data_IF_731993876182
#
_entry.id   IF_731993876182
#
_cell.length_a   1.000
_cell.length_b   1.000
_cell.length_c   1.000
_cell.angle_alpha   90.00
_cell.angle_beta   90.00
_cell.angle_gamma   90.00
#
_symmetry.space_group_name_H-M   'P 1'
#
loop_
_entity.id
_entity.type
_entity.pdbx_description
1 polymer ?
#
# COMPACT_ATOMS: atom_id res chain seq x y z
N UNK A 1 -9.12 -26.04 18.48
CA UNK A 1 -9.47 -27.85 18.56
C UNK A 1 -10.06 -27.75 20.08
N UNK A 2 -11.21 -28.17 20.18
CA UNK A 2 -11.54 -28.17 21.40
C UNK A 2 -11.09 -29.83 22.22
N UNK A 3 -10.23 -30.05 22.90
CA UNK A 3 -10.29 -31.25 23.85
C UNK A 3 -11.02 -31.94 24.30
N UNK A 4 -11.61 -33.24 24.18
CA UNK A 4 -12.63 -33.89 24.90
C UNK A 4 -12.00 -34.37 25.56
N UNK A 5 -11.98 -33.95 27.27
CA UNK A 5 -10.88 -34.90 28.60
C UNK A 5 -11.75 -35.69 28.80
N UNK A 6 -13.27 -36.42 28.18
CA UNK A 6 -13.86 -37.14 28.67
C UNK A 6 -13.41 -38.46 28.14
N UNK A 7 -12.39 -39.41 28.88
CA UNK A 7 -12.21 -41.06 27.95
C UNK A 7 -13.54 -41.60 28.66
N UNK A 8 -14.37 -41.47 28.10
CA UNK A 8 -15.75 -42.59 27.87
C UNK A 8 -15.68 -42.54 26.60
N UNK A 9 -15.39 -43.99 26.18
CA UNK A 9 -15.33 -44.66 24.88
C UNK A 9 -16.71 -44.72 24.14
N UNK A 10 -17.25 -43.45 24.11
CA UNK A 10 -18.64 -44.03 23.34
C UNK A 10 -18.06 -43.63 22.56
N UNK A 11 -18.56 -44.58 21.12
CA UNK A 11 -18.28 -44.38 20.05
C UNK A 11 -19.03 -43.66 19.60
N UNK A 12 -19.21 -42.56 19.13
CA UNK A 12 -19.95 -41.39 18.28
C UNK A 12 -19.81 -41.74 17.13
N UNK A 13 -20.69 -42.33 16.06
CA UNK A 13 -20.68 -42.82 14.86
C UNK A 13 -20.83 -41.32 14.32
N UNK A 14 -19.60 -40.40 14.48
CA UNK A 14 -20.32 -38.53 13.76
C UNK A 14 -19.06 -38.91 12.81
N UNK A 15 -19.53 -38.52 11.47
CA UNK A 15 -18.44 -38.29 10.45
C UNK A 15 -18.49 -36.76 9.93
N UNK A 16 -17.29 -35.97 9.75
CA UNK A 16 -17.11 -34.94 9.16
C UNK A 16 -16.55 -34.56 7.70
N UNK A 17 -17.15 -34.04 7.34
CA UNK A 17 -16.83 -33.43 5.87
C UNK A 17 -15.54 -32.86 5.98
N UNK A 18 -14.53 -33.21 5.43
CA UNK A 18 -13.41 -32.35 5.11
C UNK A 18 -13.56 -31.64 3.66
N UNK A 19 -12.99 -30.73 3.98
CA UNK A 19 -12.98 -29.63 2.08
C UNK A 19 -11.99 -28.54 1.99
N UNK A 20 -11.06 -28.58 1.15
CA UNK A 20 -10.39 -27.37 1.02
C UNK A 20 -9.44 -27.59 1.71
N UNK A 21 -8.73 -28.34 1.85
CA UNK A 21 -7.22 -28.51 2.69
C UNK A 21 -6.18 -27.56 2.02
N UNK A 22 -5.69 -26.85 2.47
CA UNK A 22 -5.07 -25.79 1.95
C UNK A 22 -3.19 -25.72 2.55
N UNK A 23 -2.10 -26.26 1.91
CA UNK A 23 -1.08 -25.43 2.60
C UNK A 23 -0.09 -24.79 1.73
N UNK A 24 0.05 -23.84 2.32
CA UNK A 24 0.79 -22.79 1.35
C UNK A 24 2.34 -21.87 2.76
N UNK A 25 3.47 -21.53 2.01
CA UNK A 25 4.23 -20.87 3.08
C UNK A 25 3.87 -19.14 2.72
N UNK A 26 3.31 -18.58 3.98
CA UNK A 26 3.29 -17.72 4.24
C UNK A 26 2.78 -17.36 5.86
N UNK A 27 2.21 -16.29 6.35
CA UNK A 27 2.01 -15.30 7.96
C UNK A 27 0.83 -15.72 7.57
N UNK A 28 0.09 -16.01 6.90
CA UNK A 28 -1.63 -15.97 6.76
C UNK A 28 -2.03 -16.69 6.00
N UNK A 29 -3.32 -17.03 5.76
CA UNK A 29 -3.79 -17.79 4.79
C UNK A 29 -4.25 -17.13 3.77
N UNK A 30 -4.02 -17.59 2.43
CA UNK A 30 -4.97 -17.04 1.23
C UNK A 30 -6.23 -17.35 0.79
N UNK A 31 -6.66 -17.20 -0.05
CA UNK A 31 -7.30 -17.55 -1.04
C UNK A 31 -7.71 -19.25 -1.47
N UNK A 32 -8.64 -20.08 -0.76
CA UNK A 32 -8.36 -21.50 -1.62
C UNK A 32 -8.35 -21.70 -3.13
N UNK A 33 -6.91 -22.83 -3.58
CA UNK A 33 -6.64 -22.89 -4.61
C UNK A 33 -6.61 -24.35 -5.03
N UNK A 34 -8.01 -24.94 -5.40
CA UNK A 34 -7.81 -26.06 -5.76
C UNK A 34 -6.42 -26.94 -6.82
N UNK A 35 -6.10 -27.93 -6.12
CA UNK A 35 -4.89 -28.70 -6.34
C UNK A 35 -4.96 -30.31 -6.40
N UNK A 36 -4.57 -31.07 -7.42
CA UNK A 36 -4.79 -32.35 -7.50
C UNK A 36 -3.42 -32.68 -7.16
N UNK A 37 -2.52 -32.67 -7.81
CA UNK A 37 -0.96 -33.57 -7.95
C UNK A 37 -0.14 -32.97 -7.96
N UNK A 38 -0.26 -31.61 -8.15
CA UNK A 38 1.53 -30.59 -7.86
C UNK A 38 0.95 -29.22 -7.45
N UNK A 39 1.61 -29.11 -6.73
CA UNK A 39 1.63 -27.70 -6.32
C UNK A 39 1.02 -26.70 -7.71
N UNK A 40 0.49 -25.43 -6.56
CA UNK A 40 -0.48 -24.70 -7.72
C UNK A 40 0.86 -22.95 -7.15
N UNK A 41 1.23 -22.47 -8.21
CA UNK A 41 2.11 -21.05 -7.43
C UNK A 41 0.77 -19.93 -7.68
N UNK A 42 0.17 -19.31 -6.67
CA UNK A 42 -0.75 -17.83 -6.96
C UNK A 42 0.28 -17.38 -7.37
N UNK A 43 -0.51 -16.75 -8.63
CA UNK A 43 -0.04 -15.13 -9.05
C UNK A 43 0.14 -14.30 -8.02
N UNK A 44 0.77 -13.05 -7.86
CA UNK A 44 0.49 -12.27 -6.74
C UNK A 44 -0.93 -11.42 -7.88
N UNK A 45 -1.37 -10.50 -6.59
CA UNK A 45 -3.19 -9.70 -7.14
C UNK A 45 -2.44 -8.51 -7.60
N UNK A 46 -2.66 -8.01 -8.76
CA UNK A 46 -2.78 -7.05 -9.14
C UNK A 46 -3.53 -5.99 -9.67
N UNK A 47 -3.46 -5.08 -9.18
CA UNK A 47 -4.62 -4.50 -9.47
C UNK A 47 -4.29 -2.35 -9.58
N UNK A 48 -4.78 -2.21 -10.63
CA UNK A 48 -4.31 -0.64 -11.09
C UNK A 48 -5.16 -0.10 -12.00
N UNK A 49 -5.48 1.16 -12.25
CA UNK A 49 -6.22 1.86 -12.94
C UNK A 49 -5.19 2.71 -14.48
N UNK A 50 -5.70 1.98 -15.51
CA UNK A 50 -4.69 2.02 -16.76
C UNK A 50 -4.95 3.02 -17.51
N UNK A 51 -6.31 4.01 -17.19
CA UNK A 51 -6.84 5.20 -17.96
C UNK A 51 -6.78 5.86 -16.88
N UNK A 52 -6.08 7.02 -16.71
CA UNK A 52 -6.00 8.47 -16.04
C UNK A 52 -6.91 9.60 -16.48
N UNK A 53 -6.84 9.75 -17.64
CA UNK A 53 -8.15 10.75 -18.40
C UNK A 53 -9.47 10.25 -17.83
N UNK A 54 -10.56 10.59 -17.80
CA UNK A 54 -10.43 12.49 -17.80
C UNK A 54 -10.17 12.85 -16.04
N UNK A 55 -9.87 12.06 -15.28
CA UNK A 55 -9.74 12.19 -13.87
C UNK A 55 -8.77 12.48 -13.27
N UNK A 56 -7.78 12.71 -14.02
CA UNK A 56 -6.05 12.83 -13.27
C UNK A 56 -5.90 14.51 -13.86
N UNK A 57 -5.31 14.75 -13.07
CA UNK A 57 -4.32 16.39 -13.35
C UNK A 57 -3.19 16.07 -13.08
N UNK A 58 -2.35 16.36 -14.46
CA UNK A 58 -0.98 16.27 -14.72
C UNK A 58 -0.45 17.46 -13.85
N UNK A 59 -0.95 18.72 -13.65
CA UNK A 59 -0.38 19.81 -13.00
C UNK A 59 -0.76 19.73 -11.46
N UNK A 60 -1.76 19.57 -10.86
CA UNK A 60 -1.50 19.30 -9.83
C UNK A 60 -2.77 18.11 -9.12
N UNK A 61 -1.95 17.99 -7.80
CA UNK A 61 -3.10 17.00 -7.19
C UNK A 61 -2.94 16.63 -5.76
N UNK A 62 -3.67 15.69 -5.24
CA UNK A 62 -3.33 15.11 -4.06
C UNK A 62 -4.38 13.67 -4.08
N UNK A 63 -2.48 12.55 -3.94
CA UNK A 63 -3.59 11.62 -3.49
C UNK A 63 -3.53 11.12 -2.09
N UNK A 64 -4.69 10.44 -1.45
CA UNK A 64 -4.98 10.26 -0.57
C UNK A 64 -4.80 8.74 -0.07
N UNK A 65 -4.83 8.18 0.80
CA UNK A 65 -4.44 6.43 1.12
C UNK A 65 -4.76 6.54 2.77
N UNK A 66 -5.97 5.54 2.96
CA UNK A 66 -6.04 4.80 4.70
C UNK A 66 -6.02 3.71 4.50
N UNK A 67 -4.76 2.83 5.25
CA UNK A 67 -4.28 2.01 5.09
C UNK A 67 -4.05 1.31 6.91
N UNK A 68 -4.19 0.26 7.02
CA UNK A 68 -3.84 -0.85 7.99
C UNK A 68 -2.73 -1.26 7.65
N UNK A 69 -1.49 -1.07 8.15
CA UNK A 69 -0.42 -2.19 7.92
C UNK A 69 0.18 -2.64 8.60
N UNK A 70 0.24 -4.29 7.65
CA UNK A 70 0.10 -5.66 8.65
C UNK A 70 1.94 -6.43 8.53
N UNK A 71 2.65 -5.36 7.60
CA UNK A 71 3.98 -5.71 7.59
C UNK A 71 4.81 -5.68 8.89
N UNK A 72 5.61 -6.16 8.72
CA UNK A 72 6.31 -6.23 9.99
C UNK A 72 7.53 -5.26 9.95
N UNK A 73 8.03 -4.74 10.49
CA UNK A 73 9.25 -3.60 10.15
C UNK A 73 10.80 -4.05 9.39
N UNK A 74 11.19 -5.29 9.86
CA UNK A 74 12.42 -5.77 9.34
C UNK A 74 12.26 -6.64 7.61
N UNK A 75 11.25 -5.83 6.90
CA UNK A 75 11.45 -6.53 5.35
C UNK A 75 11.96 -5.12 4.73
N UNK A 76 12.99 -5.60 3.66
CA UNK A 76 14.07 -4.77 3.07
C UNK A 76 12.78 -4.40 2.28
N UNK A 77 13.49 -3.06 1.47
CA UNK A 77 12.73 -2.17 0.45
C UNK A 77 11.04 -1.16 0.62
N UNK A 78 11.07 -0.04 -0.17
CA UNK A 78 9.69 0.21 0.05
C UNK A 78 8.77 -0.28 -0.44
N UNK A 79 7.71 0.36 0.33
CA UNK A 79 6.30 -0.84 0.05
C UNK A 79 5.34 0.10 0.00
N UNK A 80 5.20 0.50 -1.50
CA UNK A 80 4.18 1.45 -1.90
C UNK A 80 2.93 0.83 -1.79
N UNK A 81 1.77 1.37 -1.21
CA UNK A 81 0.57 1.15 -0.87
C UNK A 81 -0.45 1.54 -1.95
N UNK A 82 -0.08 3.03 -2.79
CA UNK A 82 -0.43 3.43 -3.84
C UNK A 82 0.66 4.16 -4.62
N UNK A 83 0.42 4.76 -6.17
CA UNK A 83 1.84 4.91 -6.31
C UNK A 83 0.99 5.36 -8.32
N UNK A 84 1.32 6.28 -8.58
CA UNK A 84 1.45 6.74 -10.15
C UNK A 84 2.46 6.73 -11.15
N UNK A 85 2.80 6.25 -11.89
CA UNK A 85 3.48 5.64 -12.57
C UNK A 85 3.61 5.82 -14.07
N UNK A 86 4.91 6.02 -14.68
CA UNK A 86 4.91 5.45 -16.00
C UNK A 86 5.04 3.62 -15.93
N UNK A 87 4.71 3.13 -15.68
CA UNK A 87 6.02 1.45 -15.11
C UNK A 87 7.42 1.72 -15.04
N UNK A 88 8.07 2.96 -14.76
CA UNK A 88 9.36 2.94 -13.68
C UNK A 88 9.51 3.33 -12.65
N UNK A 89 10.57 3.42 -12.02
CA UNK A 89 10.73 4.22 -10.72
C UNK A 89 10.79 5.92 -10.97
N UNK A 90 11.71 5.90 -12.14
CA UNK A 90 12.51 7.06 -12.65
C UNK A 90 10.68 8.14 -12.91
N UNK A 91 9.79 7.91 -12.57
CA UNK A 91 8.38 8.54 -12.61
C UNK A 91 7.20 8.24 -12.22
N UNK A 92 7.69 8.66 -10.85
CA UNK A 92 6.65 8.03 -9.77
C UNK A 92 6.18 9.27 -8.56
N UNK A 93 4.51 9.09 -8.31
CA UNK A 93 4.29 9.57 -6.98
C UNK A 93 3.95 8.72 -6.34
N UNK A 94 3.93 8.33 -4.88
CA UNK A 94 3.83 6.96 -4.45
C UNK A 94 3.75 7.76 -2.77
N UNK A 95 2.74 6.46 -2.50
CA UNK A 95 2.70 6.13 -0.64
C UNK A 95 3.43 4.89 -0.41
N UNK A 96 4.27 4.92 0.63
CA UNK A 96 4.81 3.67 0.72
C UNK A 96 5.03 3.43 2.33
N UNK A 97 5.54 2.54 2.79
CA UNK A 97 5.72 2.41 4.28
C UNK A 97 7.52 1.83 3.55
N UNK A 98 8.31 2.36 4.90
CA UNK A 98 10.05 2.87 4.61
C UNK A 98 10.64 1.56 5.02
N UNK A 99 11.52 1.46 3.57
CA UNK A 99 12.38 -0.11 4.31
C UNK A 99 13.04 0.27 5.33
N UNK A 100 13.13 -1.29 6.06
CA UNK A 100 13.16 -1.56 7.56
C UNK A 100 12.76 -0.62 8.54
N UNK A 101 11.97 0.77 8.42
CA UNK A 101 12.11 1.66 9.38
C UNK A 101 10.10 1.70 9.94
N UNK A 102 10.18 2.19 10.50
CA UNK A 102 9.18 2.74 11.02
C UNK A 102 8.23 3.99 10.56
N UNK A 103 7.99 3.77 9.51
CA UNK A 103 7.85 4.99 8.71
C UNK A 103 6.87 5.18 7.69
N UNK A 104 5.68 5.97 7.34
CA UNK A 104 5.10 6.04 6.31
C UNK A 104 6.06 7.23 5.17
N UNK A 105 6.14 6.83 3.94
CA UNK A 105 7.15 8.14 3.23
C UNK A 105 5.86 8.49 2.09
N UNK A 106 6.01 9.52 1.86
CA UNK A 106 5.33 9.99 0.29
C UNK A 106 6.42 10.62 -0.39
N UNK A 107 6.47 10.35 -1.57
CA UNK A 107 7.50 10.67 -2.50
C UNK A 107 7.38 10.83 -4.04
N UNK A 108 8.16 11.56 -4.74
CA UNK A 108 7.87 12.28 -6.17
C UNK A 108 9.27 12.14 -6.54
N UNK A 109 9.44 11.46 -7.75
CA UNK A 109 10.58 10.98 -8.72
C UNK A 109 10.32 11.29 -9.91
N UNK A 110 11.06 12.07 -10.54
CA UNK A 110 10.63 13.18 -12.02
C UNK A 110 12.32 12.53 -12.92
N UNK A 111 12.84 11.60 -14.09
CA UNK A 111 13.92 11.70 -14.34
C UNK A 111 14.61 10.58 -13.86
N UNK A 112 14.25 9.77 -12.62
CA UNK A 112 14.90 9.18 -11.51
C UNK A 112 15.75 10.01 -10.97
N UNK A 113 15.44 11.20 -10.67
CA UNK A 113 15.72 12.48 -9.27
C UNK A 113 14.77 12.50 -8.74
N UNK A 114 15.14 12.45 -7.03
CA UNK A 114 13.68 12.73 -6.37
C UNK A 114 13.53 14.14 -6.06
N UNK A 115 12.31 14.49 -6.41
CA UNK A 115 12.08 15.65 -6.46
C UNK A 115 11.23 16.40 -5.30
N UNK A 116 10.37 15.68 -4.40
CA UNK A 116 10.02 16.06 -3.01
C UNK A 116 10.18 14.14 -2.18
N UNK A 117 10.51 14.16 -1.07
CA UNK A 117 10.24 13.27 -0.62
C UNK A 117 10.42 13.47 1.20
N UNK A 118 8.91 13.03 2.03
CA UNK A 118 8.55 13.12 3.08
C UNK A 118 8.62 11.99 4.32
N UNK A 119 9.19 11.64 5.06
CA UNK A 119 9.48 10.43 5.97
C UNK A 119 8.25 10.63 7.38
N UNK A 120 7.55 9.94 7.65
CA UNK A 120 6.89 10.46 8.51
C UNK A 120 7.15 9.22 9.92
N UNK A 121 8.01 9.31 11.05
CA UNK A 121 8.45 7.80 11.64
C UNK A 121 6.81 7.58 12.68
N UNK A 122 5.89 7.39 12.13
CA UNK A 122 4.41 7.05 12.85
C UNK A 122 4.46 5.77 12.62
N UNK A 123 4.97 4.77 11.89
CA UNK A 123 4.33 3.63 11.69
C UNK A 123 4.27 3.21 12.73
N UNK A 124 2.80 1.93 12.78
CA UNK A 124 2.71 1.38 14.35
C UNK A 124 1.78 -0.26 13.29
N UNK A 125 2.89 -1.06 13.37
CA UNK A 125 2.06 -2.47 12.86
C UNK A 125 0.07 -2.71 13.65
N UNK A 126 -0.59 -2.91 12.59
CA UNK A 126 -1.76 -2.97 12.95
C UNK A 126 -2.38 -1.81 13.32
N UNK A 127 -2.17 -0.72 12.82
CA UNK A 127 -2.74 0.71 13.68
C UNK A 127 -3.45 1.29 11.85
N UNK A 128 -4.32 1.99 12.21
CA UNK A 128 -4.76 2.63 10.59
C UNK A 128 -3.47 3.86 10.81
N UNK A 129 -3.41 4.03 9.18
CA UNK A 129 -2.57 5.09 9.40
C UNK A 129 -3.15 5.93 7.79
N UNK A 130 -3.62 7.38 7.98
CA UNK A 130 -4.12 8.45 7.05
C UNK A 130 -3.18 9.14 6.26
N UNK A 131 -2.68 8.99 5.21
CA UNK A 131 -1.02 9.55 4.65
C UNK A 131 -2.04 10.29 2.99
N UNK A 132 -1.75 11.87 3.19
CA UNK A 132 -1.72 11.79 1.70
C UNK A 132 -0.31 12.73 1.39
N UNK A 133 -0.56 13.08 0.07
CA UNK A 133 0.42 13.46 -0.58
C UNK A 133 0.02 14.55 -1.75
N UNK A 134 0.38 15.56 -1.73
CA UNK A 134 -0.28 16.79 -2.56
C UNK A 134 1.00 17.56 -3.36
N UNK A 135 0.76 17.56 -4.84
CA UNK A 135 1.61 18.19 -5.56
C UNK A 135 1.26 19.01 -6.38
N UNK A 136 1.74 19.76 -6.71
CA UNK A 136 2.08 20.85 -7.82
C UNK A 136 3.35 21.66 -8.01
N UNK A 137 3.87 22.07 -9.12
CA UNK A 137 5.16 22.64 -9.54
C UNK A 137 5.38 23.57 -8.41
N UNK A 138 6.35 23.19 -8.11
CA UNK A 138 7.26 23.72 -7.17
C UNK A 138 6.54 24.24 -5.78
N UNK A 139 5.83 23.56 -5.57
CA UNK A 139 5.08 23.09 -3.85
C UNK A 139 4.02 22.05 -3.95
N UNK A 140 5.66 21.15 -3.19
CA UNK A 140 5.16 20.15 -2.48
C UNK A 140 4.68 19.68 -1.26
N UNK A 141 4.13 18.86 -0.49
CA UNK A 141 3.62 18.91 0.93
C UNK A 141 3.15 17.33 0.79
N UNK A 142 3.16 16.63 2.36
CA UNK A 142 2.50 15.70 2.48
C UNK A 142 1.65 15.58 4.21
N UNK A 143 1.17 15.02 4.32
CA UNK A 143 0.91 14.52 5.84
C UNK A 143 0.53 13.48 6.00
N UNK A 144 0.52 13.16 7.53
CA UNK A 144 0.38 11.54 8.16
C UNK A 144 -0.27 11.99 9.33
N UNK A 145 -1.52 11.04 9.60
CA UNK A 145 -2.01 11.32 11.01
C UNK A 145 -2.15 12.63 11.69
N UNK A 146 -2.20 13.64 10.79
CA UNK A 146 -3.13 15.16 11.00
C UNK A 146 -1.27 15.92 10.96
N UNK A 147 0.15 15.07 11.24
CA UNK A 147 1.05 15.69 10.87
C UNK A 147 1.78 15.91 9.70
N UNK A 148 1.82 17.32 9.53
CA UNK A 148 2.03 17.82 7.98
C UNK A 148 3.48 17.93 7.73
N UNK A 149 4.25 17.80 6.93
CA UNK A 149 5.68 17.86 6.31
C UNK A 149 5.93 19.49 6.00
N UNK A 150 7.47 19.67 6.04
CA UNK A 150 7.47 21.32 5.34
C UNK A 150 7.30 21.68 4.22
N UNK A 151 6.52 22.64 3.77
CA UNK A 151 6.64 22.86 2.16
C UNK A 151 8.00 22.62 1.15
N UNK A 152 8.06 21.37 0.38
CA UNK A 152 8.81 22.24 -0.62
C UNK A 152 8.88 22.90 -1.58
N UNK A 153 9.29 23.81 -2.08
CA UNK A 153 8.66 24.86 -3.11
C UNK A 153 9.82 24.82 -4.24
N UNK A 154 10.78 23.93 -4.37
CA UNK A 154 11.31 23.24 -6.06
C UNK A 154 11.38 21.78 -6.07
N UNK A 155 10.89 21.76 -7.88
CA UNK A 155 11.00 20.47 -8.37
C UNK A 155 9.62 20.34 -9.67
N UNK A 156 10.31 19.56 -10.21
CA UNK A 156 8.74 19.58 -11.23
C UNK A 156 8.15 17.80 -10.88
N UNK A 157 6.34 17.52 -11.47
CA UNK A 157 5.84 16.27 -11.57
C UNK A 157 6.04 15.86 -12.98
N UNK A 158 6.31 13.98 -12.20
CA UNK A 158 6.86 13.23 -13.88
C UNK A 158 5.29 13.13 -14.39
N UNK A 159 5.68 12.72 -15.70
CA UNK A 159 4.65 12.46 -16.78
C UNK A 159 4.36 10.68 -15.94
N UNK A 160 3.21 10.83 -15.86
CA UNK A 160 2.70 9.49 -15.33
C UNK A 160 1.61 8.89 -16.47
N UNK A 161 1.20 7.44 -16.38
CA UNK A 161 0.04 7.00 -17.05
C UNK A 161 -0.57 5.86 -16.27
N UNK A 162 -0.21 5.22 -15.57
CA UNK A 162 -1.49 5.00 -14.50
C UNK A 162 -1.39 4.54 -13.01
N UNK A 163 -2.39 4.54 -12.12
CA UNK A 163 -2.27 4.43 -10.91
C UNK A 163 -2.30 2.47 -10.26
N UNK A 164 -1.44 2.33 -9.43
CA UNK A 164 -1.48 1.43 -9.05
C UNK A 164 -1.34 0.85 -7.63
N UNK A 165 -2.18 0.01 -7.25
CA UNK A 165 -2.30 -0.38 -5.49
C UNK A 165 -1.02 -1.03 -4.83
N UNK A 166 0.24 -1.33 -5.64
CA UNK A 166 1.36 -1.95 -5.16
C UNK A 166 2.29 -1.47 -6.31
N UNK A 167 4.05 -1.75 -5.56
CA UNK A 167 4.39 -1.84 -6.71
C UNK A 167 4.54 -2.63 -7.95
N UNK A 168 3.59 -2.63 -8.95
CA UNK A 168 3.91 -3.52 -9.60
C UNK A 168 5.29 -3.81 -10.85
N UNK A 169 6.07 -2.67 -10.31
CA UNK A 169 7.31 -2.66 -11.41
C UNK A 169 8.35 -3.44 -10.37
N UNK A 170 8.13 -4.05 -9.33
CA UNK A 170 9.44 -4.08 -8.75
C UNK A 170 10.88 -3.10 -7.95
N UNK A 171 9.93 -1.81 -9.07
CA UNK A 171 10.89 -0.42 -8.26
C UNK A 171 11.10 -0.09 -6.94
N UNK A 172 9.91 -0.20 -6.41
CA UNK A 172 9.79 0.15 -4.99
C UNK A 172 9.77 -0.76 -4.20
N UNK A 173 10.42 -1.88 -4.35
CA UNK A 173 11.08 -3.22 -3.44
C UNK A 173 9.66 -3.81 -3.24
N UNK A 174 8.33 -4.01 -3.58
CA UNK A 174 7.81 -4.99 -3.48
C UNK A 174 6.29 -4.71 -3.09
N UNK A 175 5.66 -6.32 -2.66
CA UNK A 175 3.90 -5.89 -2.29
C UNK A 175 3.93 -5.61 -0.60
N UNK A 176 3.01 -4.42 0.14
CA UNK A 176 2.62 -4.07 0.93
C UNK A 176 1.93 -5.23 1.38
N UNK A 177 2.10 -5.35 2.72
CA UNK A 177 1.13 -6.44 3.47
C UNK A 177 0.02 -6.13 3.80
N UNK A 178 -1.12 -4.89 3.67
CA UNK A 178 -1.35 -3.90 4.17
C UNK A 178 -3.37 -4.46 4.01
N UNK A 179 -4.48 -3.93 4.93
CA UNK A 179 -5.74 -3.54 4.30
C UNK A 179 -5.88 -1.92 4.03
N UNK A 180 -5.95 -2.10 2.50
CA UNK A 180 -6.71 -0.96 1.74
C UNK A 180 -7.86 -0.37 2.34
N UNK A 181 -8.23 0.68 3.16
CA UNK A 181 -9.49 1.04 3.53
C UNK A 181 -9.70 2.01 2.84
N UNK A 182 -9.21 2.98 1.84
CA UNK A 182 -9.76 3.84 1.28
C UNK A 182 -8.56 4.52 0.74
N UNK A 183 -8.64 5.03 -0.86
CA UNK A 183 -7.95 5.84 -1.52
C UNK A 183 -8.76 6.68 -2.55
N UNK A 184 -8.43 8.08 -2.25
CA UNK A 184 -8.91 9.23 -3.04
C UNK A 184 -8.17 10.49 -3.80
N UNK A 185 -8.19 10.38 -4.83
CA UNK A 185 -7.62 11.57 -5.60
C UNK A 185 -8.76 13.14 -5.63
N UNK A 186 -8.13 13.82 -5.35
CA UNK A 186 -8.15 15.52 -5.84
C UNK A 186 -7.35 15.68 -6.71
N UNK A 187 -8.36 16.03 -7.89
CA UNK A 187 -7.61 16.74 -9.22
C UNK A 187 -7.03 18.30 -9.06
N UNK A 188 -6.54 18.61 -7.85
CA UNK A 188 -6.17 19.53 -7.54
C UNK A 188 -5.14 19.36 -5.84
N UNK A 189 -3.97 20.02 -5.78
CA UNK A 189 -3.07 20.48 -4.38
C UNK A 189 -4.61 20.97 -3.70
N UNK A 190 -4.64 20.10 -2.54
CA UNK A 190 -4.64 20.79 -1.12
C UNK A 190 -4.26 21.42 -0.17
N UNK A 191 -4.39 22.77 0.62
CA UNK A 191 -3.72 23.26 1.38
C UNK A 191 -3.20 22.64 2.37
N UNK A 192 -1.89 23.15 2.88
CA UNK A 192 -1.08 22.07 4.20
C UNK A 192 -2.70 21.94 5.05
N UNK A 193 -3.43 22.85 5.37
CA UNK A 193 -4.37 22.70 6.27
C UNK A 193 -5.26 21.63 6.36
N UNK A 194 -6.15 22.15 5.21
CA UNK A 194 -6.92 20.49 4.55
C UNK A 194 -6.05 19.00 4.65
N UNK A 195 -4.89 19.43 4.32
CA UNK A 195 -4.05 18.02 4.17
C UNK A 195 -3.92 17.00 5.55
N UNK A 196 -3.92 18.27 6.27
CA UNK A 196 -3.97 17.80 8.20
C UNK A 196 -5.17 17.66 8.24
N UNK A 197 -6.47 17.83 7.94
CA UNK A 197 -7.67 18.15 8.57
C UNK A 197 -8.23 16.36 7.62
N UNK A 198 -7.35 16.09 6.78
CA UNK A 198 -8.00 14.76 5.61
C UNK A 198 -7.29 13.75 6.41
N UNK A 199 -6.27 13.73 6.93
CA UNK A 199 -5.38 12.32 7.61
C UNK A 199 -5.23 12.96 9.29
N UNK A 200 -6.31 13.55 9.55
CA UNK A 200 -6.56 13.69 11.20
C UNK A 200 -7.71 11.93 12.21
#
# INVERSE_FOLDING_TARGET
>A
FATNTDNSSSSINSSIFLWGAQVEAGAFPTSYIPTTTTAVTRAADVASVNTLSPWYNASAGTLYAEVVGLMNSTLSGNRAVAAFSDNTYSNTLFLAKTNGGAAWLAEITNGGATQASYSFNVYSQNATAKIALAYEANNFNAATNGTAGVTDTSGTIPTVTKLEFRDATGAIGGQPTCYLRRITYYPRRLSNADLQAITT
#
